data_IF_600260432307
#
_entry.id   IF_600260432307
#
_cell.length_a   1.000
_cell.length_b   1.000
_cell.length_c   1.000
_cell.angle_alpha   90.00
_cell.angle_beta   90.00
_cell.angle_gamma   90.00
#
_symmetry.space_group_name_H-M   'P 1'
#
loop_
_entity.id
_entity.type
_entity.pdbx_description
1 polymer ?
#
# COMPACT_ATOMS: atom_id res chain seq x y z
N UNK A 1 -10.06 5.95 -17.94
CA UNK A 1 -9.71 5.81 -16.69
C UNK A 1 -8.96 6.97 -15.87
N UNK A 2 -9.29 7.33 -15.03
CA UNK A 2 -8.82 8.21 -13.96
C UNK A 2 -8.30 7.85 -12.77
N UNK A 3 -6.90 8.25 -12.65
CA UNK A 3 -6.21 8.49 -11.43
C UNK A 3 -6.64 9.58 -10.04
N UNK A 4 -6.91 9.56 -9.32
CA UNK A 4 -6.85 10.72 -8.24
C UNK A 4 -7.31 10.55 -7.06
N UNK A 5 -7.10 11.36 -6.16
CA UNK A 5 -7.00 11.53 -4.92
C UNK A 5 -8.17 11.22 -4.16
N UNK A 6 -8.91 9.95 -3.33
CA UNK A 6 -9.36 9.88 -3.16
C UNK A 6 -10.93 10.90 -1.70
N UNK A 7 -11.53 11.02 -2.33
CA UNK A 7 -12.65 11.92 -1.00
C UNK A 7 -13.71 11.54 -0.60
N UNK A 8 -14.40 11.85 0.38
CA UNK A 8 -14.99 11.04 1.36
C UNK A 8 -16.02 10.62 0.65
N UNK A 9 -16.82 10.69 -0.49
CA UNK A 9 -17.58 10.64 -1.31
C UNK A 9 -17.41 9.12 -1.57
N UNK A 10 -16.09 9.09 -2.03
CA UNK A 10 -15.45 7.35 -2.27
C UNK A 10 -15.76 6.61 -1.72
N UNK A 11 -15.81 6.88 -0.28
CA UNK A 11 -15.24 6.02 1.09
C UNK A 11 -16.66 4.65 0.95
N UNK A 12 -17.45 4.76 0.37
CA UNK A 12 -18.53 3.61 0.91
C UNK A 12 -18.01 2.95 -0.73
N UNK A 13 -17.96 3.66 -1.61
CA UNK A 13 -17.11 2.48 -2.84
C UNK A 13 -16.19 1.96 -2.41
N UNK A 14 -15.27 2.67 -2.18
CA UNK A 14 -13.91 1.97 -1.25
C UNK A 14 -14.30 0.75 -1.05
N UNK A 15 -14.62 1.37 0.46
CA UNK A 15 -15.10 0.01 0.94
C UNK A 15 -15.51 -1.59 0.77
N UNK A 16 -17.05 -1.50 -0.78
CA UNK A 16 -17.10 -2.50 -1.44
C UNK A 16 -15.70 -3.00 -1.88
N UNK A 17 -15.58 -1.88 -2.42
CA UNK A 17 -13.95 -2.36 -3.54
C UNK A 17 -13.14 -3.48 -2.92
N UNK A 18 -12.75 -3.16 -1.72
CA UNK A 18 -11.62 -3.96 -0.39
C UNK A 18 -12.46 -4.84 -0.15
N UNK A 19 -13.85 -5.02 0.59
CA UNK A 19 -14.63 -5.95 0.46
C UNK A 19 -14.43 -7.22 -0.58
N UNK A 20 -14.91 -7.49 -1.37
CA UNK A 20 -15.02 -7.78 -3.07
C UNK A 20 -13.58 -8.59 -3.20
N UNK A 21 -12.50 -7.62 -3.29
CA UNK A 21 -11.51 -7.76 -3.50
C UNK A 21 -10.63 -9.14 -2.81
N UNK A 22 -11.13 -9.17 -1.73
CA UNK A 22 -10.34 -9.82 -0.72
C UNK A 22 -10.98 -11.05 -0.46
N UNK A 23 -12.34 -11.07 -0.93
CA UNK A 23 -13.53 -11.68 -0.43
C UNK A 23 -12.73 -13.02 -1.09
N UNK A 24 -13.32 -14.41 -0.08
CA UNK A 24 -12.34 -15.58 -0.08
C UNK A 24 -10.80 -15.81 -0.88
N UNK A 25 -10.13 -14.52 -0.55
CA UNK A 25 -8.68 -14.56 -0.77
C UNK A 25 -7.64 -15.55 0.64
N UNK A 26 -7.02 -16.33 0.11
CA UNK A 26 -6.00 -16.85 1.12
C UNK A 26 -5.32 -15.93 1.89
N UNK A 27 -4.93 -16.08 3.40
CA UNK A 27 -4.72 -15.06 4.18
C UNK A 27 -5.03 -13.47 4.47
N UNK A 28 -6.20 -13.80 4.52
CA UNK A 28 -7.09 -12.42 4.74
C UNK A 28 -7.63 -12.71 5.99
N UNK A 29 -7.89 -11.98 6.95
CA UNK A 29 -9.07 -11.76 8.29
C UNK A 29 -9.87 -11.13 8.10
N UNK A 30 -10.34 -10.60 6.97
CA UNK A 30 -11.73 -10.00 6.58
C UNK A 30 -11.72 -8.81 7.07
N UNK A 31 -10.38 -7.76 7.46
CA UNK A 31 -10.78 -6.86 8.11
C UNK A 31 -10.24 -5.59 7.45
N UNK A 32 -10.00 -5.57 6.38
CA UNK A 32 -8.98 -4.75 5.47
C UNK A 32 -10.01 -3.16 5.17
N UNK A 33 -11.11 -3.22 4.43
CA UNK A 33 -12.06 -1.92 4.78
C UNK A 33 -12.08 -1.15 6.32
N UNK A 34 -12.16 -2.38 7.41
CA UNK A 34 -12.30 -1.82 8.21
C UNK A 34 -10.87 -1.17 8.84
N UNK A 35 -9.51 -1.77 8.31
CA UNK A 35 -8.10 -0.89 8.88
C UNK A 35 -8.12 0.51 7.97
N UNK A 36 -8.40 0.16 6.67
CA UNK A 36 -8.92 1.63 6.29
C UNK A 36 -9.64 2.43 6.67
N UNK A 37 -10.58 2.15 7.22
CA UNK A 37 -11.47 3.03 8.07
C UNK A 37 -10.53 3.66 9.22
N UNK A 38 -10.03 2.89 9.56
CA UNK A 38 -9.30 3.29 10.97
C UNK A 38 -7.84 3.61 10.64
N UNK A 39 -7.38 3.27 9.46
CA UNK A 39 -6.13 4.69 9.09
C UNK A 39 -6.11 6.05 8.73
N UNK A 40 -7.42 6.09 7.90
CA UNK A 40 -8.31 7.58 7.89
C UNK A 40 -8.07 8.41 8.77
N UNK A 41 -8.57 7.57 9.95
CA UNK A 41 -8.36 8.94 11.43
C UNK A 41 -7.13 8.77 12.13
N UNK A 42 -6.42 8.11 11.17
CA UNK A 42 -4.80 7.49 12.09
C UNK A 42 -4.04 8.77 12.11
N UNK A 43 -2.88 9.31 12.55
CA UNK A 43 -1.62 10.08 12.50
C UNK A 43 -0.78 9.50 11.07
N UNK A 44 -1.10 8.65 10.79
CA UNK A 44 -0.47 7.44 9.77
C UNK A 44 -0.95 8.11 8.21
N UNK A 45 -1.74 8.68 8.48
CA UNK A 45 -3.00 8.63 6.74
C UNK A 45 -2.28 10.35 6.57
N UNK A 46 -1.90 10.04 5.37
CA UNK A 46 -1.69 10.77 4.15
C UNK A 46 -2.37 10.97 2.94
N UNK A 47 -2.95 12.13 3.02
CA UNK A 47 -4.54 12.63 2.15
C UNK A 47 -3.87 12.58 0.08
N UNK A 48 -2.86 12.47 0.10
CA UNK A 48 -2.21 12.59 -1.03
C UNK A 48 -2.09 11.08 -1.29
N UNK A 49 -1.89 10.21 -1.16
CA UNK A 49 -1.27 8.88 -0.87
C UNK A 49 -2.37 7.48 -1.08
N UNK A 50 -3.76 8.38 -1.03
CA UNK A 50 -4.79 7.41 -1.01
C UNK A 50 -5.64 7.68 -1.91
N UNK A 51 -5.24 6.82 -3.11
CA UNK A 51 -5.96 6.88 -4.79
C UNK A 51 -7.20 5.99 -4.80
N UNK A 52 -7.74 6.35 -5.71
CA UNK A 52 -9.18 5.83 -6.29
C UNK A 52 -8.69 5.98 -8.28
N UNK A 53 -9.28 4.86 -8.38
CA UNK A 53 -9.25 4.64 -9.94
C UNK A 53 -10.45 4.47 -10.48
N UNK A 54 -10.91 5.36 -11.27
CA UNK A 54 -12.91 5.48 -12.04
C UNK A 54 -12.68 5.43 -13.14
N UNK A 55 -13.82 5.08 -13.46
CA UNK A 55 -13.71 4.06 -15.03
C UNK A 55 -15.06 4.53 -15.14
N UNK A 56 -15.56 5.58 -16.09
CA UNK A 56 -17.05 6.00 -16.65
C UNK A 56 -17.88 6.22 -15.25
N UNK A 57 -17.00 6.91 -14.21
CA UNK A 57 -17.65 7.30 -13.21
C UNK A 57 -18.22 6.71 -12.11
N UNK A 58 -17.45 5.52 -12.30
CA UNK A 58 -17.52 4.19 -11.03
C UNK A 58 -16.15 3.79 -10.72
N UNK A 59 -15.91 3.87 -9.41
CA UNK A 59 -14.47 3.40 -8.71
C UNK A 59 -14.24 1.85 -8.66
N UNK A 60 -13.32 1.37 -9.32
CA UNK A 60 -13.07 0.02 -9.84
C UNK A 60 -11.46 -0.03 -8.97
N UNK A 61 -10.98 0.93 -8.26
CA UNK A 61 -9.74 0.62 -7.36
C UNK A 61 -9.61 1.55 -6.74
N UNK A 62 -8.59 1.10 -5.71
CA UNK A 62 -7.75 1.58 -4.80
C UNK A 62 -6.76 1.51 -3.74
N UNK A 63 -5.80 2.22 -3.56
CA UNK A 63 -4.41 2.09 -3.18
C UNK A 63 -4.18 3.16 -1.98
N UNK A 64 -3.99 2.52 -1.10
CA UNK A 64 -3.44 3.17 0.40
C UNK A 64 -2.17 3.01 0.69
N UNK A 65 -1.22 3.93 0.88
CA UNK A 65 0.27 4.33 1.46
C UNK A 65 -0.04 5.11 2.82
N UNK A 66 0.63 4.42 4.14
CA UNK A 66 0.38 4.96 5.18
C UNK A 66 1.85 4.94 5.67
N UNK A 67 2.06 6.42 6.78
CA UNK A 67 3.20 6.19 7.39
C UNK A 67 4.03 5.20 8.25
N UNK A 68 5.15 4.84 8.44
CA UNK A 68 5.33 3.19 9.11
C UNK A 68 6.41 4.13 8.96
N UNK A 69 7.59 2.86 10.38
CA UNK A 69 9.06 3.50 10.14
C UNK A 69 10.36 2.81 10.47
N UNK A 70 11.51 2.59 10.26
CA UNK A 70 12.28 1.30 10.74
C UNK A 70 13.46 2.20 11.28
N UNK A 71 13.45 1.96 12.92
CA UNK A 71 13.89 3.29 13.31
C UNK A 71 13.44 4.47 13.80
N UNK A 72 14.44 5.56 13.08
CA UNK A 72 14.14 6.86 13.16
C UNK A 72 13.64 6.90 11.42
N UNK A 73 13.82 5.84 10.43
CA UNK A 73 13.87 6.64 9.18
C UNK A 73 12.27 5.89 8.87
N UNK A 74 11.69 7.52 8.59
CA UNK A 74 10.03 7.12 8.12
C UNK A 74 10.05 6.42 7.01
N UNK A 75 9.25 5.39 7.02
CA UNK A 75 9.06 5.00 5.53
C UNK A 75 7.41 4.84 4.95
N UNK A 76 6.92 4.01 3.88
CA UNK A 76 5.42 3.60 3.94
C UNK A 76 5.09 2.52 3.58
N UNK A 77 4.00 2.15 4.20
CA UNK A 77 3.37 0.82 4.02
C UNK A 77 2.43 0.93 2.76
N UNK A 78 2.76 0.24 1.63
CA UNK A 78 1.39 0.32 1.11
C UNK A 78 0.47 -1.16 1.19
N UNK A 79 -0.90 -0.95 1.71
CA UNK A 79 -1.54 -1.34 2.14
C UNK A 79 -3.21 -1.17 2.27
N UNK A 80 -4.13 -1.17 1.36
CA UNK A 80 -4.37 -2.42 0.78
C UNK A 80 -3.85 -1.77 -0.82
N UNK A 81 -4.10 -2.12 -2.23
CA UNK A 81 -4.21 -2.22 -2.93
C UNK A 81 -5.19 -3.48 -3.31
N UNK A 82 -6.40 -2.83 -3.93
CA UNK A 82 -7.76 -3.44 -4.39
C UNK A 82 -8.20 -2.98 -5.57
N UNK A 83 -8.65 -3.58 -6.67
CA UNK A 83 -9.22 -3.68 -7.52
C UNK A 83 -10.39 -4.87 -7.51
N UNK A 84 -11.83 -4.11 -8.51
CA UNK A 84 -12.91 -5.20 -8.30
C UNK A 84 -12.33 -5.96 -9.18
N UNK A 85 -13.04 -7.13 -8.86
CA UNK A 85 -12.78 -8.47 -9.61
C UNK A 85 -13.02 -8.52 -10.93
N UNK A 86 -14.03 -7.89 -11.86
CA UNK A 86 -14.74 -7.51 -12.91
C UNK A 86 -13.45 -7.07 -13.72
N UNK A 87 -13.00 -5.87 -13.29
CA UNK A 87 -11.82 -5.00 -14.09
C UNK A 87 -10.34 -5.35 -13.31
N UNK A 88 -10.07 -6.80 -12.97
CA UNK A 88 -8.82 -7.26 -12.73
C UNK A 88 -8.14 -7.96 -14.44
N UNK A 89 -6.64 -7.62 -14.36
CA UNK A 89 -5.84 -7.86 -15.08
C UNK A 89 -6.08 -6.91 -16.36
N UNK A 90 -6.46 -5.46 -16.24
CA UNK A 90 -6.75 -4.78 -17.36
C UNK A 90 -6.25 -3.49 -16.83
N UNK A 91 -5.08 -3.62 -16.25
CA UNK A 91 -4.26 -2.37 -16.07
C UNK A 91 -4.41 -1.06 -14.75
N UNK A 92 -5.61 -1.80 -13.92
CA UNK A 92 -6.17 -0.92 -13.20
C UNK A 92 -4.64 -0.92 -11.77
N UNK A 93 -4.60 -1.78 -11.32
CA UNK A 93 -3.39 -1.97 -10.42
C UNK A 93 -2.22 -1.21 -10.77
N UNK A 94 -1.75 -1.70 -12.00
CA UNK A 94 -0.78 -1.35 -12.49
C UNK A 94 -0.68 0.44 -12.42
N UNK A 95 -1.57 0.80 -12.53
CA UNK A 95 -1.66 2.11 -13.14
C UNK A 95 -1.75 2.88 -11.25
N UNK A 96 -2.71 2.43 -10.42
CA UNK A 96 -2.39 2.97 -9.23
C UNK A 96 -1.01 2.70 -8.57
N UNK A 97 -0.46 1.80 -8.42
CA UNK A 97 1.18 1.35 -8.08
C UNK A 97 1.66 2.75 -8.52
N UNK A 98 1.90 2.43 -10.02
CA UNK A 98 2.93 3.71 -10.61
C UNK A 98 2.37 4.84 -10.86
N UNK A 99 1.20 5.56 -10.48
CA UNK A 99 1.03 6.86 -10.25
C UNK A 99 1.19 7.15 -7.95
N UNK A 100 0.96 5.93 -7.76
CA UNK A 100 1.31 6.15 -5.75
C UNK A 100 2.48 6.42 -5.70
N UNK A 101 3.38 5.52 -6.35
CA UNK A 101 5.00 5.50 -6.61
C UNK A 101 5.59 6.97 -6.69
N UNK A 102 4.99 7.52 -7.87
CA UNK A 102 5.52 8.77 -8.09
C UNK A 102 4.95 10.08 -7.23
N UNK A 103 3.87 10.32 -6.53
CA UNK A 103 3.42 11.05 -5.62
C UNK A 103 4.14 10.82 -4.23
N UNK A 104 4.86 9.89 -3.73
CA UNK A 104 5.52 9.27 -2.74
C UNK A 104 6.84 9.63 -2.77
N UNK A 105 7.58 9.73 -4.48
CA UNK A 105 8.41 10.38 -4.94
C UNK A 105 8.81 11.44 -4.74
N UNK A 106 7.58 12.54 -4.81
CA UNK A 106 7.72 13.55 -4.92
C UNK A 106 7.43 14.29 -3.40
N UNK A 107 6.61 13.78 -2.60
CA UNK A 107 6.59 13.94 -1.32
C UNK A 107 7.76 13.73 -0.49
N UNK A 108 9.19 13.47 -1.31
CA UNK A 108 10.55 12.91 -0.58
C UNK A 108 10.74 11.69 0.16
N UNK A 109 9.71 10.89 0.65
CA UNK A 109 9.86 9.72 0.90
C UNK A 109 10.69 9.02 0.26
N UNK A 110 11.60 8.16 1.52
CA UNK A 110 12.66 7.18 0.59
C UNK A 110 12.25 5.75 0.40
N UNK A 111 11.42 4.72 1.04
CA UNK A 111 11.41 3.94 0.40
C UNK A 111 9.60 3.20 0.75
N UNK A 112 9.32 2.42 -0.15
CA UNK A 112 7.48 2.13 0.27
C UNK A 112 8.04 0.47 0.18
N UNK A 113 6.87 -0.18 1.27
CA UNK A 113 7.46 -1.78 2.00
C UNK A 113 5.96 -1.95 1.57
N UNK A 114 5.80 -3.32 1.03
CA UNK A 114 4.95 -4.07 0.62
C UNK A 114 4.89 -5.49 1.08
N UNK A 115 3.96 -5.66 1.94
CA UNK A 115 3.56 -7.29 1.99
C UNK A 115 3.11 -7.49 0.80
N UNK A 116 3.73 -8.57 -0.50
CA UNK A 116 3.00 -9.07 -1.90
C UNK A 116 4.04 -10.01 -2.36
N UNK A 117 3.62 -10.59 -3.26
CA UNK A 117 4.81 -11.87 -4.20
C UNK A 117 5.53 -11.22 -4.99
N UNK A 118 5.99 -11.59 -6.19
CA UNK A 118 6.12 -11.02 -7.80
C UNK A 118 5.56 -10.26 -8.39
N UNK A 119 4.49 -9.73 -8.53
CA UNK A 119 3.79 -9.16 -8.89
C UNK A 119 4.38 -7.56 -8.66
N UNK A 120 5.22 -7.18 -7.72
CA UNK A 120 5.95 -5.85 -6.81
C UNK A 120 6.91 -5.57 -7.62
N UNK A 121 7.72 -7.03 -8.25
CA UNK A 121 9.44 -6.75 -8.82
C UNK A 121 8.78 -6.19 -10.15
N UNK A 122 7.91 -5.81 -10.87
CA UNK A 122 7.40 -5.50 -11.97
C UNK A 122 7.83 -3.74 -11.86
N UNK A 123 7.84 -3.52 -10.04
CA UNK A 123 7.54 -1.92 -9.77
C UNK A 123 9.00 -1.46 -9.59
N UNK A 124 9.78 -2.81 -9.49
CA UNK A 124 11.36 -2.32 -9.01
C UNK A 124 11.83 -2.69 -7.44
N UNK A 125 10.56 -3.41 -6.37
CA UNK A 125 10.27 -4.12 -5.28
C UNK A 125 11.20 -5.04 -4.94
N UNK A 126 11.98 -5.30 -4.47
CA UNK A 126 12.95 -5.96 -4.17
C UNK A 126 13.38 -6.52 -2.55
N UNK A 127 13.49 -8.07 -2.17
CA UNK A 127 13.52 -8.68 -0.63
C UNK A 127 13.80 -7.38 0.18
N UNK A 128 12.94 -6.91 0.98
CA UNK A 128 13.26 -5.61 1.77
C UNK A 128 14.57 -6.21 2.49
N UNK A 129 14.96 -7.45 2.90
CA UNK A 129 16.56 -7.80 3.54
C UNK A 129 17.11 -7.23 3.15
N UNK A 130 17.35 -7.38 1.67
CA UNK A 130 17.98 -6.95 0.81
C UNK A 130 18.68 -5.48 1.27
N UNK A 131 17.66 -4.70 1.81
CA UNK A 131 17.80 -3.06 2.00
C UNK A 131 18.04 -3.01 3.63
N UNK A 132 18.10 -4.25 4.82
CA UNK A 132 18.06 -4.02 5.93
C UNK A 132 17.40 -3.95 6.72
N UNK A 133 15.80 -3.75 6.00
CA UNK A 133 14.76 -4.18 6.78
C UNK A 133 14.20 -5.49 6.87
N UNK A 134 13.65 -5.72 7.99
CA UNK A 134 13.11 -7.04 8.55
C UNK A 134 11.64 -6.78 8.73
N UNK A 135 10.60 -7.56 8.47
CA UNK A 135 9.48 -7.73 8.60
C UNK A 135 9.39 -7.75 10.42
N UNK A 136 7.98 -7.79 10.92
CA UNK A 136 7.93 -7.83 13.07
C UNK A 136 6.96 -8.79 12.59
N UNK A 137 6.58 -9.70 11.79
CA UNK A 137 5.99 -10.79 11.78
C UNK A 137 6.41 -12.16 10.71
N UNK A 138 6.22 -12.95 10.97
CA UNK A 138 6.92 -14.64 10.18
C UNK A 138 6.24 -14.28 9.08
N UNK A 139 7.37 -14.24 8.05
CA UNK A 139 6.64 -14.03 6.83
C UNK A 139 8.00 -14.78 5.54
N UNK A 140 7.71 -15.63 4.82
CA UNK A 140 8.90 -15.45 3.30
C UNK A 140 9.46 -14.24 2.81
N UNK A 141 11.18 -14.37 3.49
CA UNK A 141 11.63 -12.96 3.04
C UNK A 141 11.14 -13.09 1.37
N UNK A 142 10.52 -13.53 0.62
CA UNK A 142 10.31 -13.04 -0.53
C UNK A 142 8.77 -11.87 -1.03
N UNK A 143 8.19 -12.27 0.10
CA UNK A 143 7.25 -11.81 0.56
C UNK A 143 7.10 -10.04 0.90
N UNK A 144 7.85 -10.11 1.86
CA UNK A 144 8.07 -8.96 2.47
C UNK A 144 9.02 -8.22 1.50
N UNK A 145 8.77 -6.72 0.83
CA UNK A 145 9.69 -6.20 -0.22
C UNK A 145 9.42 -4.95 -0.04
N UNK A 146 10.18 -3.97 -0.51
CA UNK A 146 10.61 -2.42 -0.36
C UNK A 146 11.55 -2.10 -2.09
N UNK A 147 10.65 -0.71 -1.88
CA UNK A 147 11.30 -0.73 -2.64
C UNK A 147 12.07 1.30 -2.41
N UNK A 148 13.67 1.26 -3.17
CA UNK A 148 14.08 2.34 -2.77
C UNK A 148 13.59 3.66 -3.60
N UNK A 149 13.34 4.58 -2.99
CA UNK A 149 12.56 5.97 -3.81
C UNK A 149 13.81 6.97 -4.36
N UNK A 150 14.69 6.99 -3.73
CA UNK A 150 15.98 7.46 -3.78
C UNK A 150 17.06 7.27 -3.83
N UNK A 151 18.16 7.58 -4.31
CA UNK A 151 19.65 7.05 -4.40
C UNK A 151 19.90 7.23 -3.13
N UNK A 152 19.70 8.63 -2.07
CA UNK A 152 20.17 9.36 -1.07
C UNK A 152 19.63 8.58 -0.17
N UNK A 153 18.68 7.45 -0.21
CA UNK A 153 17.83 7.51 0.93
C UNK A 153 18.86 6.73 2.30
N UNK A 154 18.12 7.17 3.38
CA UNK A 154 18.91 6.79 4.52
C UNK A 154 18.96 4.90 4.58
N UNK A 155 20.05 4.44 4.99
CA UNK A 155 19.98 3.00 4.91
C UNK A 155 19.11 2.57 6.07
N UNK A 156 18.23 1.21 6.04
CA UNK A 156 17.49 0.34 6.87
C UNK A 156 18.38 -0.15 7.65
N UNK A 157 18.26 -0.54 8.81
CA UNK A 157 18.68 -1.58 9.57
C UNK A 157 18.29 -2.41 10.99
N UNK A 158 16.74 -2.39 10.59
CA UNK A 158 16.18 -3.03 11.97
C UNK A 158 14.46 -3.44 11.10
N UNK A 159 14.24 -4.23 12.69
CA UNK A 159 12.44 -4.38 12.13
C UNK A 159 11.48 -3.20 11.91
N UNK A 160 10.95 -3.33 10.51
CA UNK A 160 9.70 -2.20 10.90
C UNK A 160 8.48 -2.15 11.81
N UNK A 161 8.05 -1.25 12.10
CA UNK A 161 7.05 -0.61 12.70
C UNK A 161 6.04 -0.52 11.97
N UNK A 162 4.88 -0.90 11.90
CA UNK A 162 3.96 -0.10 11.32
C UNK A 162 2.87 0.70 12.50
N UNK A 163 2.24 1.53 11.50
CA UNK A 163 1.03 2.23 12.26
C UNK A 163 0.17 1.10 13.34
N UNK A 164 -0.23 1.63 14.50
CA UNK A 164 -0.67 0.89 15.30
C UNK A 164 -2.45 0.38 15.29
N UNK A 165 -2.53 0.61 14.19
CA UNK A 165 -3.95 0.68 13.52
C UNK A 165 -4.05 -1.06 12.86
N UNK A 166 -2.55 -1.06 12.60
CA UNK A 166 -2.37 -2.16 11.74
C UNK A 166 -2.82 -3.69 13.15
N UNK A 167 -2.68 -3.32 14.44
CA UNK A 167 -2.84 -4.41 15.48
C UNK A 167 -1.21 -5.20 15.61
N UNK A 168 -0.29 -4.54 14.80
CA UNK A 168 1.09 -6.08 14.96
C UNK A 168 2.17 -5.50 16.11
N UNK A 169 2.00 -6.24 17.01
CA UNK A 169 2.85 -6.60 18.16
C UNK A 169 2.90 -5.25 18.49
#
# INVERSE_FOLDING_TARGET
>A
MIIRKETMKDYSSVEKIITQAFLGAEHTDGNEAQLVAALRKSEAFIPELSLVAERNGEIIGHILLTKAHVQQVPVLSLAPLAVLPSQQRKGVGKALVQQVLQIAKQLSYDYVVVLGGSYYRHFGFIPASTLGNLPPFDVPDEYFMAKKLKSDAAELSDVMQYAVEFGIG
#
